data_IF_796989243480
#
_entry.id   IF_796989243480
#
_cell.length_a   1.000
_cell.length_b   1.000
_cell.length_c   1.000
_cell.angle_alpha   90.00
_cell.angle_beta   90.00
_cell.angle_gamma   90.00
#
_symmetry.space_group_name_H-M   'P 1'
#
loop_
_entity.id
_entity.type
_entity.pdbx_description
1 polymer ?
#
# COMPACT_ATOMS: atom_id res chain seq x y z
N UNK A 1 14.28 -36.01 -22.82
CA UNK A 1 13.07 -35.11 -21.86
C UNK A 1 13.57 -34.07 -21.15
N UNK A 2 12.76 -32.92 -21.74
CA UNK A 2 13.27 -31.35 -21.40
C UNK A 2 12.80 -31.41 -19.75
N UNK A 3 13.93 -30.72 -19.15
CA UNK A 3 13.50 -31.03 -17.42
C UNK A 3 12.59 -29.32 -18.11
N UNK A 4 11.74 -29.35 -18.09
CA UNK A 4 11.02 -28.17 -18.11
C UNK A 4 11.05 -27.35 -16.39
N UNK A 5 11.56 -26.66 -16.59
CA UNK A 5 11.42 -25.55 -15.07
C UNK A 5 10.50 -24.89 -15.21
N UNK A 6 9.95 -25.81 -13.93
CA UNK A 6 8.52 -25.25 -13.45
C UNK A 6 8.54 -23.90 -12.56
N UNK A 7 7.77 -22.78 -13.02
CA UNK A 7 7.87 -21.81 -12.84
C UNK A 7 7.06 -21.55 -11.31
N UNK A 8 7.22 -21.78 -10.14
CA UNK A 8 6.54 -21.14 -9.04
C UNK A 8 5.93 -19.73 -8.49
N UNK A 9 4.94 -19.20 -9.08
CA UNK A 9 4.48 -18.10 -8.21
C UNK A 9 4.78 -17.52 -7.02
N UNK A 10 5.76 -17.44 -6.09
CA UNK A 10 5.84 -17.21 -4.25
C UNK A 10 4.61 -16.58 -4.00
N UNK A 11 4.44 -15.53 -4.99
CA UNK A 11 3.56 -14.00 -4.44
C UNK A 11 3.34 -13.44 -5.49
N UNK A 12 2.51 -12.16 -5.36
CA UNK A 12 2.35 -10.94 -6.18
C UNK A 12 2.03 -10.21 -5.87
N UNK A 13 2.27 -8.58 -6.47
CA UNK A 13 1.88 -7.44 -5.71
C UNK A 13 1.58 -7.03 -7.35
N UNK A 14 0.41 -5.60 -6.85
CA UNK A 14 -0.23 -4.47 -8.30
C UNK A 14 0.27 -3.43 -7.49
N UNK A 15 0.66 -2.19 -8.07
CA UNK A 15 0.74 -0.80 -7.97
C UNK A 15 0.22 -0.03 -9.11
N UNK A 16 -0.47 0.82 -8.40
CA UNK A 16 -0.90 2.18 -9.53
C UNK A 16 -1.43 3.08 -8.50
N UNK A 17 -1.40 4.68 -9.39
CA UNK A 17 -1.91 5.69 -8.94
C UNK A 17 -3.08 6.10 -8.87
N UNK A 18 -3.92 6.42 -7.73
CA UNK A 18 -4.84 6.23 -7.24
C UNK A 18 -5.38 7.88 -6.51
N UNK A 19 -6.25 8.52 -7.16
CA UNK A 19 -6.68 9.39 -5.75
C UNK A 19 -8.01 9.32 -5.14
N UNK A 20 -7.53 9.54 -3.61
CA UNK A 20 -8.83 9.39 -2.68
C UNK A 20 -9.05 10.58 -2.56
N UNK A 21 -10.48 10.91 -1.93
CA UNK A 21 -11.38 11.89 -1.64
C UNK A 21 -11.50 11.63 -0.45
N UNK A 22 -11.10 12.90 0.27
CA UNK A 22 -10.85 13.06 2.24
C UNK A 22 -12.65 13.13 2.43
N UNK A 23 -13.06 12.31 3.58
CA UNK A 23 -14.28 12.81 4.07
C UNK A 23 -14.15 13.39 5.13
N UNK A 24 -15.34 14.29 5.28
CA UNK A 24 -15.30 15.48 6.78
C UNK A 24 -14.48 14.87 7.86
N UNK A 25 -14.56 13.50 8.51
CA UNK A 25 -13.60 13.07 9.28
C UNK A 25 -12.01 13.67 9.55
N UNK A 26 -11.60 13.61 8.16
CA UNK A 26 -10.12 13.82 7.96
C UNK A 26 -9.81 15.35 8.38
N UNK A 27 -8.71 15.48 9.47
CA UNK A 27 -8.44 16.78 10.16
C UNK A 27 -7.58 17.28 9.06
N UNK A 28 -7.79 18.43 9.21
CA UNK A 28 -6.79 19.58 8.21
C UNK A 28 -5.52 19.62 8.50
N UNK A 29 -4.71 19.12 9.84
CA UNK A 29 -3.75 18.86 10.04
C UNK A 29 -3.14 17.61 9.46
N UNK A 30 -4.06 16.32 9.11
CA UNK A 30 -4.02 15.28 8.65
C UNK A 30 -3.83 15.66 6.88
N UNK A 31 -4.69 16.40 6.54
CA UNK A 31 -5.08 16.83 5.01
C UNK A 31 -3.64 17.40 4.56
N UNK A 32 -2.99 18.46 5.42
CA UNK A 32 -1.47 19.04 5.15
C UNK A 32 -0.42 18.05 5.61
N UNK A 33 -0.96 17.24 6.14
CA UNK A 33 0.33 15.95 6.39
C UNK A 33 0.69 15.10 4.71
N UNK A 34 -0.58 14.98 4.08
CA UNK A 34 -0.52 13.71 3.06
C UNK A 34 -0.39 15.06 2.13
N UNK A 35 -0.69 16.10 1.58
CA UNK A 35 -1.20 16.49 0.23
C UNK A 35 -0.20 18.19 0.63
N UNK A 36 0.51 18.34 2.01
CA UNK A 36 1.09 19.50 1.94
C UNK A 36 0.05 20.83 1.86
N UNK A 37 -1.13 20.29 1.64
CA UNK A 37 -2.44 21.64 1.99
C UNK A 37 -3.38 20.98 2.56
N UNK A 38 -3.77 21.99 3.82
CA UNK A 38 -4.79 21.52 4.70
C UNK A 38 -6.39 21.90 4.31
N UNK A 39 -6.41 22.48 3.36
CA UNK A 39 -8.02 22.53 1.97
C UNK A 39 -7.54 21.28 1.66
N UNK A 40 -6.61 21.04 1.34
CA UNK A 40 -7.13 19.67 0.39
C UNK A 40 -8.28 18.62 0.06
N UNK A 41 -9.03 19.08 -0.95
CA UNK A 41 -10.30 18.01 -0.96
C UNK A 41 -10.02 16.59 -1.20
N UNK A 42 -8.33 16.09 -2.24
CA UNK A 42 -7.95 15.23 -2.25
C UNK A 42 -6.79 14.90 -2.26
N UNK A 43 -6.35 13.58 -2.74
CA UNK A 43 -4.81 13.46 -2.30
C UNK A 43 -4.75 12.14 -3.74
N UNK A 44 -3.56 11.98 -4.03
CA UNK A 44 -2.60 11.37 -5.10
C UNK A 44 -1.86 10.31 -4.40
N UNK A 45 -1.97 8.73 -4.63
CA UNK A 45 -0.62 8.18 -3.93
C UNK A 45 -0.55 7.02 -4.99
N UNK A 46 0.57 6.42 -4.43
CA UNK A 46 0.70 4.63 -5.01
C UNK A 46 -0.23 3.87 -3.91
N UNK A 47 -1.01 3.21 -5.23
CA UNK A 47 -1.83 2.81 -4.00
C UNK A 47 -1.05 0.64 -5.03
N UNK A 48 -0.92 0.16 -3.32
CA UNK A 48 -1.02 -1.01 -3.68
C UNK A 48 -2.24 -1.76 -3.52
N UNK A 49 -2.55 -2.15 -4.96
CA UNK A 49 -3.92 -2.33 -4.81
C UNK A 49 -3.82 -4.20 -4.71
N UNK A 50 -3.07 -4.84 -4.85
CA UNK A 50 -3.49 -5.96 -4.21
C UNK A 50 -2.10 -6.67 -3.50
N UNK A 51 -2.20 -7.53 -2.67
CA UNK A 51 -0.83 -8.24 -2.16
C UNK A 51 -1.13 -9.81 -1.92
N UNK A 52 -1.12 -10.27 -2.53
CA UNK A 52 -1.08 -11.77 -2.75
C UNK A 52 -0.01 -12.98 -2.30
N UNK A 53 0.22 -13.62 -1.41
CA UNK A 53 1.15 -14.44 -1.45
C UNK A 53 0.69 -16.00 -1.49
N UNK A 54 1.83 -17.31 -2.40
CA UNK A 54 0.73 -18.29 -1.90
C UNK A 54 1.15 -19.18 -0.94
N UNK A 55 0.06 -19.90 -0.78
CA UNK A 55 -0.42 -21.54 0.33
C UNK A 55 0.88 -22.16 0.31
N UNK A 56 0.65 -22.85 -0.61
CA UNK A 56 1.94 -23.58 -1.37
C UNK A 56 3.91 -23.30 -1.04
N UNK A 57 3.80 -22.65 -0.90
CA UNK A 57 5.07 -21.97 -0.83
C UNK A 57 5.72 -20.68 0.53
N UNK A 58 4.46 -21.12 1.39
CA UNK A 58 4.63 -20.09 2.35
C UNK A 58 6.11 -19.98 3.50
N UNK A 59 6.90 -20.89 3.29
CA UNK A 59 8.46 -21.30 3.91
C UNK A 59 9.42 -20.33 3.04
N UNK A 60 8.99 -19.81 1.64
CA UNK A 60 10.14 -19.45 0.65
C UNK A 60 9.76 -17.74 0.87
N UNK A 61 8.88 -17.02 1.12
CA UNK A 61 8.67 -15.84 1.01
C UNK A 61 7.31 -16.03 2.15
N UNK A 62 8.21 -14.40 3.04
CA UNK A 62 6.58 -14.15 4.36
C UNK A 62 6.01 -12.86 3.66
N UNK A 63 5.13 -12.41 3.99
CA UNK A 63 4.22 -11.81 3.40
C UNK A 63 4.62 -9.93 3.53
N UNK A 64 5.82 -9.83 5.08
CA UNK A 64 6.29 -8.45 5.48
C UNK A 64 7.39 -8.81 4.13
N UNK A 65 8.12 -9.76 3.75
CA UNK A 65 8.96 -9.46 2.31
C UNK A 65 8.34 -9.11 1.04
N UNK A 66 7.50 -9.22 0.94
CA UNK A 66 6.28 -8.96 -0.20
C UNK A 66 6.10 -7.60 -0.51
N UNK A 67 5.82 -6.88 1.18
CA UNK A 67 5.26 -5.66 1.01
C UNK A 67 7.11 -4.75 1.04
N UNK A 68 8.38 -4.82 1.39
CA UNK A 68 8.40 -4.49 1.77
C UNK A 68 9.11 -4.15 -0.05
N UNK A 69 9.53 -5.40 -0.59
CA UNK A 69 9.83 -5.54 -2.05
C UNK A 69 8.97 -4.39 -3.26
N UNK A 70 7.43 -4.23 -2.45
CA UNK A 70 6.70 -3.17 -3.20
C UNK A 70 7.15 -2.06 -2.69
N UNK A 71 7.57 -1.42 -1.39
CA UNK A 71 7.75 -0.45 -1.21
C UNK A 71 9.44 0.13 -1.93
N UNK A 72 10.35 -0.77 -1.87
CA UNK A 72 11.48 -0.13 -2.55
C UNK A 72 11.07 0.04 -4.02
N UNK A 73 10.29 -0.98 -4.83
CA UNK A 73 9.71 -0.62 -6.07
C UNK A 73 8.92 1.25 -6.28
N UNK A 74 8.23 1.27 -5.04
CA UNK A 74 7.42 2.28 -4.99
C UNK A 74 8.56 3.36 -4.83
N UNK A 75 9.77 3.57 -4.22
CA UNK A 75 10.67 4.10 -4.28
C UNK A 75 11.10 4.44 -5.12
N UNK A 76 11.60 3.64 -6.10
CA UNK A 76 12.25 3.69 -7.33
C UNK A 76 11.32 4.60 -8.11
N UNK A 77 9.87 4.13 -8.22
CA UNK A 77 9.12 4.83 -8.82
C UNK A 77 8.95 6.55 -8.19
N UNK A 78 8.58 6.66 -7.15
CA UNK A 78 8.64 8.27 -6.52
C UNK A 78 9.76 8.83 -7.31
N UNK A 79 11.33 8.56 -7.18
CA UNK A 79 12.25 9.44 -7.70
C UNK A 79 12.10 9.39 -9.03
N UNK A 80 11.13 9.02 -9.90
CA UNK A 80 11.41 9.19 -10.85
C UNK A 80 9.97 10.22 -11.33
N UNK A 81 8.50 9.87 -11.01
CA UNK A 81 7.37 10.20 -11.25
C UNK A 81 6.85 11.17 -10.60
N UNK A 82 7.44 11.33 -8.72
CA UNK A 82 7.37 12.30 -7.76
C UNK A 82 6.17 11.40 -6.69
N UNK A 83 4.99 12.12 -6.20
CA UNK A 83 4.39 11.48 -5.30
C UNK A 83 4.78 11.64 -4.20
N UNK A 84 3.67 11.18 -3.03
CA UNK A 84 3.55 11.56 -1.78
C UNK A 84 3.58 10.87 -0.53
N UNK A 85 2.97 9.55 -0.73
CA UNK A 85 2.79 8.50 0.02
C UNK A 85 2.25 7.24 -0.91
N UNK A 86 2.43 5.73 -0.33
CA UNK A 86 1.74 4.70 -0.57
C UNK A 86 0.52 4.07 0.42
N UNK A 87 -0.07 4.35 -0.36
CA UNK A 87 -2.01 3.52 -0.20
C UNK A 87 -2.07 2.04 0.05
N UNK A 88 -2.66 1.91 0.81
CA UNK A 88 -3.73 0.54 1.26
C UNK A 88 -5.10 0.71 1.64
N UNK A 89 -5.75 0.01 0.76
CA UNK A 89 -6.90 -0.16 1.28
C UNK A 89 -7.39 -1.70 1.50
N UNK A 90 -8.10 -1.88 2.94
CA UNK A 90 -8.05 -3.24 3.81
C UNK A 90 -9.55 -2.94 4.37
N UNK A 91 -10.14 -4.23 4.62
CA UNK A 91 -11.24 -4.36 5.51
C UNK A 91 -10.68 -4.34 6.74
N UNK A 92 -12.09 -3.35 7.82
CA UNK A 92 -12.18 -2.93 9.03
C UNK A 92 -11.61 -4.32 9.52
N UNK A 93 -9.99 -5.15 9.52
CA UNK A 93 -10.37 -5.95 10.29
C UNK A 93 -8.54 -5.70 11.22
N UNK A 94 -9.04 -5.93 12.70
CA UNK A 94 -7.40 -5.60 13.07
C UNK A 94 -5.92 -6.41 13.01
N UNK A 95 -6.16 -7.46 12.49
CA UNK A 95 -5.40 -7.81 12.00
C UNK A 95 -4.83 -7.74 10.70
N UNK A 96 -5.45 -7.48 9.59
CA UNK A 96 -5.38 -6.39 8.23
C UNK A 96 -4.47 -5.04 9.00
N UNK A 97 -5.08 -4.46 9.52
CA UNK A 97 -4.42 -2.83 9.78
C UNK A 97 -3.33 -3.12 10.69
N UNK A 98 -3.39 -3.86 11.75
CA UNK A 98 -2.11 -4.04 12.19
C UNK A 98 -0.75 -4.56 11.37
N UNK A 99 -1.07 -5.22 10.48
CA UNK A 99 -0.17 -5.87 9.65
C UNK A 99 0.33 -5.15 8.66
N UNK A 100 0.00 -3.85 8.12
CA UNK A 100 0.43 -3.13 7.75
C UNK A 100 0.95 -1.63 8.39
N UNK A 101 0.38 -1.84 9.94
CA UNK A 101 0.91 -0.57 10.91
C UNK A 101 2.78 -0.75 10.74
N UNK A 102 2.79 -2.14 11.23
CA UNK A 102 4.59 -2.68 11.14
C UNK A 102 5.31 -1.88 10.29
N UNK A 103 4.81 -1.74 9.35
CA UNK A 103 5.60 -0.94 7.68
C UNK A 103 5.20 0.81 7.76
N UNK A 104 5.16 0.81 9.12
CA UNK A 104 4.61 2.85 9.03
C UNK A 104 3.28 3.30 8.49
N UNK A 105 2.59 2.45 8.24
CA UNK A 105 1.32 3.22 7.72
C UNK A 105 0.53 3.65 8.42
N UNK A 106 -0.60 4.26 8.53
CA UNK A 106 -1.15 4.78 9.36
C UNK A 106 -2.48 5.06 8.62
N UNK A 107 -3.69 5.11 9.56
CA UNK A 107 -5.24 4.89 9.17
C UNK A 107 -5.13 6.35 8.41
N UNK A 108 -5.61 6.80 7.40
CA UNK A 108 -6.47 8.42 7.15
C UNK A 108 -7.63 8.97 7.44
N UNK A 109 -8.82 7.39 6.82
CA UNK A 109 -9.94 7.50 7.16
C UNK A 109 -10.47 5.99 6.71
N UNK A 110 -11.57 5.49 7.31
CA UNK A 110 -12.72 4.73 6.36
C UNK A 110 -13.51 5.28 5.45
N UNK A 111 -14.28 4.62 4.37
CA UNK A 111 -14.45 4.61 3.25
C UNK A 111 -15.41 3.21 3.28
N UNK A 112 -15.71 2.79 1.79
CA UNK A 112 -15.71 0.96 2.05
C UNK A 112 -14.82 0.32 2.37
N UNK A 113 -13.37 0.38 2.56
CA UNK A 113 -12.05 -0.24 3.08
C UNK A 113 -11.61 0.91 3.91
N UNK A 114 -10.78 0.63 5.04
CA UNK A 114 -9.88 1.11 6.02
C UNK A 114 -8.90 1.27 4.83
N UNK A 115 -8.68 2.76 4.65
CA UNK A 115 -7.63 4.01 3.50
C UNK A 115 -6.64 4.18 4.71
N UNK A 116 -5.07 3.38 4.92
CA UNK A 116 -3.81 3.49 4.89
C UNK A 116 -2.82 4.45 4.38
N UNK A 117 -1.92 5.64 4.93
CA UNK A 117 -0.69 5.92 4.50
C UNK A 117 0.59 5.56 5.00
N UNK A 118 1.76 5.57 3.93
CA UNK A 118 2.72 5.55 4.56
C UNK A 118 3.25 6.75 3.87
N UNK A 119 3.90 8.07 4.37
CA UNK A 119 4.70 9.15 3.33
C UNK A 119 6.03 8.24 2.97
N UNK A 120 6.17 9.01 1.92
CA UNK A 120 7.57 8.83 1.34
C UNK A 120 8.42 9.87 0.85
#
# INVERSE_FOLDING_TARGET
MANDDVIAILGYFTITMKSITFNDAVSKSLRKKVTSNKNADQAIGYLIGQLGKSDDYTEYISGQELVKNCIELIYELFDKLGGRFVLIECENHPSFIGFYERFDFKVIQEDVYVQLYRAL
#
